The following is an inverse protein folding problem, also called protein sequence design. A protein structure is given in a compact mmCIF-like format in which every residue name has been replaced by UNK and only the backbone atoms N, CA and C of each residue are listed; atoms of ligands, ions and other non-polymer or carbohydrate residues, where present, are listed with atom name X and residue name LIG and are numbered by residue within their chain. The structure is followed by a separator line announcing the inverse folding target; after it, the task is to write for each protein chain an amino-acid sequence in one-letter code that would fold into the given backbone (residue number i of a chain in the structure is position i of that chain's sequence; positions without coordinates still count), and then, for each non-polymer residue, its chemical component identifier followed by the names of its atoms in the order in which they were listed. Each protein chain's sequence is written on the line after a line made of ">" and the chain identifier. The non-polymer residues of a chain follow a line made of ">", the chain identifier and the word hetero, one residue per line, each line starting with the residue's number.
data_IF_427805137211
#
_entry.id   IF_427805137211
#
_cell.length_a   1.000
_cell.length_b   1.000
_cell.length_c   1.000
_cell.angle_alpha   90.00
_cell.angle_beta   90.00
_cell.angle_gamma   90.00
#
_symmetry.space_group_name_H-M   'P 1'
#
loop_
_entity.id
_entity.type
_entity.pdbx_description
1 polymer ?
#
# COMPACT_ATOMS: atom_id res chain seq x y z
N UNK A 1 -84.13 -48.53 -22.31
CA UNK A 1 -83.54 -49.99 -23.60
C UNK A 1 -82.40 -49.33 -24.09
N UNK A 2 -81.12 -49.61 -23.46
CA UNK A 2 -80.33 -49.98 -24.39
C UNK A 2 -79.74 -49.96 -25.70
N UNK A 3 -78.60 -49.35 -25.31
CA UNK A 3 -77.08 -50.31 -25.42
C UNK A 3 -76.50 -50.45 -26.85
N UNK A 4 -75.04 -50.43 -27.23
CA UNK A 4 -74.18 -51.09 -27.67
C UNK A 4 -73.75 -50.39 -28.83
N UNK A 5 -72.49 -49.86 -29.59
CA UNK A 5 -71.27 -50.53 -30.03
C UNK A 5 -71.11 -50.51 -31.11
N UNK A 6 -70.13 -50.75 -31.98
CA UNK A 6 -68.82 -50.74 -32.13
C UNK A 6 -68.50 -50.24 -33.37
N UNK A 7 -67.27 -49.87 -33.28
CA UNK A 7 -65.88 -50.37 -34.41
C UNK A 7 -66.52 -50.31 -36.15
N UNK A 8 -65.78 -49.66 -37.10
CA UNK A 8 -64.54 -49.64 -37.89
C UNK A 8 -63.21 -49.01 -38.27
N UNK A 9 -62.33 -49.49 -37.59
CA UNK A 9 -61.16 -49.02 -37.82
C UNK A 9 -60.69 -48.87 -38.81
N UNK A 10 -59.86 -47.80 -39.67
CA UNK A 10 -59.00 -47.75 -40.62
C UNK A 10 -57.36 -46.94 -40.88
N UNK A 11 -56.56 -47.32 -40.53
CA UNK A 11 -54.84 -47.09 -40.54
C UNK A 11 -55.00 -46.32 -41.59
N UNK A 12 -54.76 -44.69 -41.21
CA UNK A 12 -53.14 -44.69 -41.45
C UNK A 12 -52.63 -42.81 -41.35
N UNK A 13 -50.95 -42.73 -40.98
CA UNK A 13 -50.24 -42.14 -41.32
C UNK A 13 -50.13 -40.83 -40.98
N UNK A 14 -49.25 -40.53 -39.65
CA UNK A 14 -48.15 -39.65 -39.64
C UNK A 14 -48.69 -38.00 -38.93
N UNK A 15 -47.95 -37.27 -38.45
CA UNK A 15 -47.32 -36.18 -38.04
C UNK A 15 -47.00 -36.24 -36.45
N UNK A 16 -46.16 -36.13 -36.14
CA UNK A 16 -45.52 -35.66 -34.85
C UNK A 16 -45.41 -34.11 -34.78
N UNK A 17 -45.90 -33.76 -33.42
CA UNK A 17 -45.44 -32.51 -32.61
C UNK A 17 -45.37 -32.11 -31.50
N UNK A 18 -44.27 -32.92 -31.17
CA UNK A 18 -43.62 -32.65 -29.54
C UNK A 18 -44.24 -31.73 -28.65
N UNK A 19 -44.63 -32.58 -27.74
CA UNK A 19 -44.79 -31.69 -26.16
C UNK A 19 -43.49 -31.39 -25.77
N UNK A 20 -42.98 -29.64 -25.75
CA UNK A 20 -42.20 -29.23 -25.11
C UNK A 20 -42.38 -29.24 -23.71
N UNK A 21 -42.04 -29.85 -22.69
CA UNK A 21 -41.61 -29.79 -21.38
C UNK A 21 -40.54 -29.45 -20.88
N UNK A 22 -40.26 -27.96 -20.65
CA UNK A 22 -38.95 -27.11 -19.76
C UNK A 22 -38.85 -28.05 -18.97
N UNK A 23 -37.42 -28.49 -18.87
CA UNK A 23 -37.08 -29.11 -17.73
C UNK A 23 -36.88 -27.68 -16.15
N UNK A 24 -37.38 -28.60 -15.41
CA UNK A 24 -37.33 -27.47 -14.09
C UNK A 24 -35.74 -27.34 -13.82
N UNK A 25 -35.30 -26.59 -14.09
CA UNK A 25 -33.80 -25.66 -13.52
C UNK A 25 -33.52 -26.33 -11.97
N UNK A 26 -33.01 -26.93 -11.53
CA UNK A 26 -32.63 -27.39 -10.00
C UNK A 26 -31.53 -26.09 -9.80
N UNK A 27 -31.72 -25.40 -9.27
CA UNK A 27 -30.91 -24.44 -8.32
C UNK A 27 -29.46 -24.75 -7.74
N UNK A 28 -28.33 -25.16 -8.62
CA UNK A 28 -27.45 -24.79 -8.23
C UNK A 28 -27.04 -24.07 -6.59
N UNK A 29 -27.21 -24.56 -5.61
CA UNK A 29 -26.74 -24.20 -4.55
C UNK A 29 -25.24 -23.45 -4.90
N UNK A 30 -25.06 -22.23 -3.83
CA UNK A 30 -24.11 -21.54 -4.42
C UNK A 30 -22.65 -22.29 -3.66
N UNK A 31 -21.72 -22.31 -4.55
CA UNK A 31 -19.89 -22.98 -4.10
C UNK A 31 -19.89 -22.65 -3.41
N UNK A 32 -19.15 -23.51 -2.60
CA UNK A 32 -17.98 -23.43 -1.60
C UNK A 32 -17.22 -22.09 -1.55
N UNK A 33 -16.62 -22.01 -2.71
CA UNK A 33 -15.93 -20.71 -2.94
C UNK A 33 -16.55 -19.30 -3.10
N UNK A 34 -17.89 -19.14 -3.37
CA UNK A 34 -18.17 -18.21 -3.64
C UNK A 34 -19.28 -18.07 -2.20
N UNK A 35 -19.25 -18.98 -1.12
CA UNK A 35 -19.89 -18.52 0.05
C UNK A 35 -18.33 -18.07 1.09
N UNK A 36 -17.69 -18.70 0.44
CA UNK A 36 -16.28 -17.75 1.31
C UNK A 36 -15.96 -16.42 0.56
N UNK A 37 -15.88 -16.12 -0.42
CA UNK A 37 -16.02 -15.07 -1.07
C UNK A 37 -17.19 -14.01 -0.39
N UNK A 38 -18.34 -14.24 -0.20
CA UNK A 38 -19.15 -13.90 0.52
C UNK A 38 -18.74 -13.00 2.19
N UNK A 39 -18.46 -14.21 2.52
CA UNK A 39 -18.14 -14.07 3.78
C UNK A 39 -16.81 -13.16 4.25
N UNK A 40 -15.85 -13.22 3.54
CA UNK A 40 -14.82 -12.48 3.08
C UNK A 40 -15.33 -11.32 3.21
N UNK A 41 -16.17 -10.96 2.04
CA UNK A 41 -16.77 -9.33 1.67
C UNK A 41 -17.25 -8.87 3.03
N UNK A 42 -18.42 -9.77 3.73
CA UNK A 42 -18.98 -9.48 4.61
C UNK A 42 -18.13 -8.99 5.84
N UNK A 43 -16.97 -9.66 5.85
CA UNK A 43 -15.95 -9.35 6.82
C UNK A 43 -15.31 -7.72 6.58
N UNK A 44 -15.19 -8.03 5.82
CA UNK A 44 -14.43 -6.47 4.75
C UNK A 44 -15.68 -5.21 5.30
N UNK A 45 -16.89 -5.91 5.06
CA UNK A 45 -18.02 -4.71 4.76
C UNK A 45 -18.73 -4.47 6.84
N UNK A 46 -17.83 -5.31 7.59
CA UNK A 46 -17.91 -4.99 8.91
C UNK A 46 -17.44 -3.31 9.56
N UNK A 47 -18.28 -2.62 10.09
CA UNK A 47 -18.09 -1.09 10.45
C UNK A 47 -17.02 -1.47 11.52
N UNK A 48 -17.19 -2.17 12.55
CA UNK A 48 -16.49 -2.32 13.42
C UNK A 48 -14.79 -2.43 12.87
N UNK A 49 -14.56 -3.51 12.14
CA UNK A 49 -13.14 -3.35 11.18
C UNK A 49 -12.69 -2.44 10.45
N UNK A 50 -13.78 -1.35 9.73
CA UNK A 50 -13.33 -0.37 9.20
C UNK A 50 -12.48 0.89 10.47
N UNK A 51 -13.93 0.41 11.05
CA UNK A 51 -12.82 1.76 12.72
C UNK A 51 -11.73 1.22 13.20
N UNK A 52 -11.67 -0.12 13.15
CA UNK A 52 -10.12 -0.34 13.85
C UNK A 52 -9.14 -0.13 13.20
N UNK A 53 -9.57 -0.65 11.46
CA UNK A 53 -8.36 0.13 10.83
C UNK A 53 -7.92 1.33 10.46
N UNK A 54 -8.90 2.09 10.44
CA UNK A 54 -8.69 3.54 10.74
C UNK A 54 -7.82 4.22 12.08
N UNK A 55 -8.38 3.39 12.98
CA UNK A 55 -7.42 3.94 14.48
C UNK A 55 -6.18 3.16 14.33
N UNK A 56 -6.00 1.67 14.14
CA UNK A 56 -4.61 1.66 13.36
C UNK A 56 -3.98 2.53 12.57
N UNK A 57 -4.50 2.80 11.73
CA UNK A 57 -3.22 4.22 10.16
C UNK A 57 -3.09 4.96 10.81
N UNK A 58 -4.28 5.50 11.90
CA UNK A 58 -3.73 6.94 12.36
C UNK A 58 -2.55 6.75 13.73
N UNK A 59 -2.49 5.49 14.43
CA UNK A 59 -1.38 5.36 15.49
C UNK A 59 -0.35 5.15 14.91
N UNK A 60 -0.35 4.23 13.60
CA UNK A 60 0.95 4.45 13.00
C UNK A 60 1.44 5.27 12.00
N UNK A 61 0.60 6.39 11.64
CA UNK A 61 0.82 7.84 11.09
C UNK A 61 2.05 8.67 12.10
N UNK A 62 1.10 8.61 13.20
CA UNK A 62 1.82 9.03 14.34
C UNK A 62 2.93 8.73 14.96
N UNK A 63 3.40 7.20 15.08
CA UNK A 63 4.10 6.61 15.53
C UNK A 63 5.28 6.56 14.45
N UNK A 64 5.28 6.77 13.11
CA UNK A 64 5.98 6.74 11.94
C UNK A 64 6.52 8.27 11.79
N UNK A 65 5.93 9.32 12.13
CA UNK A 65 6.26 10.73 12.27
C UNK A 65 7.05 10.87 13.14
N UNK A 66 6.71 10.69 14.36
CA UNK A 66 7.09 11.08 15.64
C UNK A 66 8.50 10.14 15.70
N UNK A 67 8.77 8.95 15.50
CA UNK A 67 9.65 8.05 14.56
C UNK A 67 11.20 8.85 14.00
N UNK A 68 10.62 9.31 13.22
CA UNK A 68 11.22 9.65 12.01
C UNK A 68 11.63 11.42 12.29
N UNK A 69 10.95 12.32 13.00
CA UNK A 69 11.23 13.57 13.94
C UNK A 69 12.50 13.21 14.50
N UNK A 70 12.09 12.35 15.19
CA UNK A 70 13.02 12.39 16.22
C UNK A 70 14.58 11.88 15.70
N UNK A 71 14.70 10.89 14.81
CA UNK A 71 15.54 10.37 13.72
C UNK A 71 16.35 11.56 13.19
N UNK A 72 15.93 12.73 12.99
CA UNK A 72 16.59 13.92 12.17
C UNK A 72 17.47 14.47 13.20
N UNK A 73 17.37 13.83 14.13
CA UNK A 73 18.36 14.72 15.63
C UNK A 73 19.28 13.35 16.60
N UNK A 74 18.18 12.74 16.04
CA UNK A 74 19.28 10.99 17.02
C UNK A 74 20.25 10.11 15.90
N UNK A 75 20.32 10.62 14.59
CA UNK A 75 20.61 9.36 13.80
C UNK A 75 21.99 8.94 13.81
N UNK A 76 23.17 10.20 14.54
CA UNK A 76 24.54 10.17 14.90
C UNK A 76 24.42 8.88 15.50
N UNK A 77 23.92 8.84 16.68
CA UNK A 77 23.58 7.73 17.66
C UNK A 77 23.24 6.16 17.47
N UNK A 78 21.86 6.56 17.16
CA UNK A 78 20.92 5.28 16.18
C UNK A 78 21.45 4.34 15.80
N UNK A 79 22.57 5.43 14.08
CA UNK A 79 23.29 4.51 13.63
C UNK A 79 24.36 3.72 13.75
N UNK A 80 25.05 4.20 14.92
CA UNK A 80 26.01 2.99 15.62
C UNK A 80 25.75 1.76 15.87
N UNK A 81 24.33 1.65 16.57
CA UNK A 81 23.77 0.68 17.22
C UNK A 81 22.58 -0.39 16.35
N UNK A 82 22.05 0.12 15.41
CA UNK A 82 21.81 -0.91 14.72
C UNK A 82 22.12 -1.24 13.36
N UNK A 83 23.15 -0.59 12.82
CA UNK A 83 23.55 -1.42 11.68
C UNK A 83 24.18 -2.59 11.17
N UNK A 84 23.86 -3.53 12.66
CA UNK A 84 24.14 -5.37 12.07
C UNK A 84 23.46 -6.16 13.02
N UNK A 85 22.51 -5.15 12.96
CA UNK A 85 21.44 -6.59 14.23
C UNK A 85 20.23 -6.73 13.55
N UNK A 86 19.78 -7.68 13.61
CA UNK A 86 18.65 -7.90 13.62
C UNK A 86 17.24 -7.83 13.97
N UNK A 87 15.91 -7.14 13.21
CA UNK A 87 14.92 -6.58 14.26
C UNK A 87 14.76 -7.25 15.24
N UNK A 88 14.47 -8.31 15.96
CA UNK A 88 14.19 -9.09 16.74
C UNK A 88 15.19 -9.13 17.99
N UNK A 89 16.51 -9.55 17.50
CA UNK A 89 17.70 -9.12 18.67
C UNK A 89 17.50 -7.62 18.87
N UNK A 90 17.78 -6.54 18.05
CA UNK A 90 17.80 -5.25 18.96
C UNK A 90 16.53 -4.67 19.51
N UNK A 91 15.24 -5.26 18.86
CA UNK A 91 14.28 -4.77 20.21
C UNK A 91 13.95 -5.04 21.13
N UNK A 92 14.30 -6.31 21.11
CA UNK A 92 13.65 -7.41 22.45
C UNK A 92 15.12 -7.46 22.85
N UNK A 93 16.21 -7.22 22.99
CA UNK A 93 17.16 -7.28 23.50
C UNK A 93 17.51 -6.76 24.97
N UNK A 94 17.76 -7.53 26.26
CA UNK A 94 17.80 -6.91 27.15
C UNK A 94 19.15 -5.72 27.48
N UNK A 95 19.78 -5.87 26.20
CA UNK A 95 21.25 -5.04 26.43
C UNK A 95 19.92 -3.20 26.91
N UNK A 96 20.87 -2.31 27.77
CA UNK A 96 20.58 -1.37 27.94
C UNK A 96 21.93 -0.13 27.11
N UNK A 97 21.31 -0.19 25.44
CA UNK A 97 21.56 0.88 24.84
C UNK A 97 21.54 1.93 24.72
N UNK A 98 22.13 3.18 24.98
CA UNK A 98 21.77 4.55 24.88
C UNK A 98 21.38 5.15 23.44
N UNK A 99 19.24 4.73 23.39
CA UNK A 99 19.29 4.94 22.47
C UNK A 99 18.31 6.04 22.51
N UNK A 100 18.65 7.40 21.98
CA UNK A 100 18.01 8.68 21.20
C UNK A 100 16.73 8.91 20.94
N UNK A 101 16.48 7.88 20.17
CA UNK A 101 14.60 8.02 19.25
C UNK A 101 13.85 8.12 20.52
N UNK A 102 12.80 8.91 20.58
CA UNK A 102 11.16 9.43 21.84
C UNK A 102 10.70 7.84 21.45
N UNK A 103 10.41 7.42 20.94
CA UNK A 103 9.76 5.80 20.53
C UNK A 103 10.87 4.62 21.09
N UNK A 104 12.14 4.63 21.44
CA UNK A 104 12.86 3.88 22.40
C UNK A 104 13.25 2.92 20.98
N UNK A 105 13.84 1.57 21.04
CA UNK A 105 14.35 0.62 20.08
C UNK A 105 13.73 0.45 18.64
N UNK A 106 12.40 0.61 19.05
CA UNK A 106 11.25 -0.05 18.33
C UNK A 106 11.70 1.41 16.99
N UNK A 107 11.72 2.58 17.62
CA UNK A 107 11.83 3.48 16.99
C UNK A 107 12.62 4.02 16.14
N UNK A 108 14.26 3.87 17.05
CA UNK A 108 15.25 3.62 16.34
C UNK A 108 15.74 2.63 14.90
N UNK A 109 14.90 1.64 15.18
CA UNK A 109 15.40 0.36 14.59
C UNK A 109 14.47 1.18 13.06
N UNK A 110 12.82 1.17 13.57
CA UNK A 110 12.00 1.82 12.41
C UNK A 110 12.55 2.59 11.53
N UNK A 111 13.18 3.74 12.37
CA UNK A 111 13.23 4.65 11.55
C UNK A 111 14.30 4.81 10.98
N UNK A 112 15.70 4.52 11.35
CA UNK A 112 16.60 3.72 10.54
C UNK A 112 16.82 3.11 9.35
N UNK A 113 15.69 1.98 9.51
CA UNK A 113 15.44 1.12 8.40
C UNK A 113 14.96 1.79 7.32
N UNK A 114 13.78 2.28 6.93
CA UNK A 114 13.29 3.24 6.54
C UNK A 114 14.04 4.92 5.99
N UNK A 115 14.59 5.72 6.69
CA UNK A 115 14.79 7.04 6.69
C UNK A 115 16.57 6.22 5.74
N UNK A 116 17.61 6.21 6.63
CA UNK A 116 18.88 5.51 6.43
C UNK A 116 18.68 4.78 5.34
N UNK A 117 18.63 3.06 5.74
CA UNK A 117 18.73 2.42 4.48
C UNK A 117 17.11 2.03 3.85
N UNK A 118 16.54 3.32 3.75
CA UNK A 118 15.47 3.52 2.48
C UNK A 118 16.22 4.93 1.85
N UNK A 119 14.75 5.43 1.49
CA UNK A 119 14.61 6.79 1.04
C UNK A 119 14.94 8.18 1.29
N UNK A 120 15.72 8.19 2.42
CA UNK A 120 15.95 9.20 3.76
C UNK A 120 14.39 10.05 3.69
N UNK A 121 14.70 11.63 3.86
CA UNK A 121 13.64 12.00 4.13
C UNK A 121 11.86 12.04 3.48
N UNK A 122 12.57 11.42 1.81
CA UNK A 122 11.19 11.43 1.11
C UNK A 122 10.42 10.71 1.92
N UNK A 123 10.69 9.87 2.51
CA UNK A 123 9.52 8.34 3.16
C UNK A 123 8.71 9.47 3.90
N UNK A 124 9.34 10.28 4.62
CA UNK A 124 7.49 11.19 4.83
C UNK A 124 6.46 10.93 4.18
N UNK A 125 6.48 10.91 3.29
CA UNK A 125 5.13 10.59 2.14
C UNK A 125 4.35 9.28 2.89
N UNK A 126 5.11 8.46 3.93
CA UNK A 126 4.80 7.21 4.28
C UNK A 126 3.25 8.13 5.64
N UNK A 127 3.91 8.20 6.88
CA UNK A 127 3.16 8.95 7.29
C UNK A 127 1.91 9.56 7.41
N UNK A 128 2.57 10.81 6.44
CA UNK A 128 1.45 11.64 5.40
C UNK A 128 -0.16 10.97 4.63
N UNK A 129 0.77 10.24 3.81
CA UNK A 129 -0.48 9.16 3.38
C UNK A 129 -1.39 8.27 4.12
N UNK A 130 -0.81 7.24 5.13
CA UNK A 130 -1.46 6.80 6.45
C UNK A 130 -2.20 7.78 7.24
N UNK A 131 -2.12 8.84 7.58
CA UNK A 131 -2.93 10.08 8.19
C UNK A 131 -3.80 10.39 7.51
N UNK A 132 -4.19 10.44 5.96
CA UNK A 132 -5.10 10.93 4.88
C UNK A 132 -6.13 9.48 5.01
N UNK A 133 -5.34 8.40 4.85
CA UNK A 133 -6.14 7.60 4.66
C UNK A 133 -7.01 7.10 5.95
N UNK A 134 -6.38 7.17 6.97
CA UNK A 134 -6.98 6.78 8.48
C UNK A 134 -8.38 7.84 8.43
N UNK A 135 -8.16 9.34 7.92
CA UNK A 135 -9.32 10.04 8.11
C UNK A 135 -10.45 9.99 7.14
N UNK A 136 -10.22 9.84 6.02
CA UNK A 136 -10.85 9.14 5.61
C UNK A 136 -11.81 7.96 5.83
N UNK A 137 -10.96 6.72 6.32
CA UNK A 137 -12.13 5.87 6.86
C UNK A 137 -12.68 6.04 8.09
N UNK A 138 -12.21 6.66 9.18
CA UNK A 138 -12.79 7.10 10.21
C UNK A 138 -13.93 8.30 10.01
N UNK A 139 -13.73 9.26 9.39
CA UNK A 139 -14.40 11.00 9.32
C UNK A 139 -15.12 10.67 8.08
N UNK A 140 -15.12 9.17 6.92
CA UNK A 140 -15.60 9.04 5.77
C UNK A 140 -15.72 10.67 4.87
N UNK A 141 -14.53 11.28 5.25
CA UNK A 141 -14.57 12.46 4.71
C UNK A 141 -13.24 12.62 3.79
N UNK A 142 -13.13 12.72 2.32
CA UNK A 142 -12.09 12.90 1.76
C UNK A 142 -12.12 14.81 1.72
N UNK A 143 -10.75 14.97 2.23
CA UNK A 143 -9.99 15.84 2.75
C UNK A 143 -9.02 16.25 1.42
N UNK A 144 -8.29 15.38 0.32
CA UNK A 144 -7.49 15.32 -0.86
C UNK A 144 -7.64 14.25 -2.08
N UNK A 145 -8.06 14.25 -3.07
CA UNK A 145 -8.02 13.36 -3.93
C UNK A 145 -6.93 11.85 -3.97
N UNK A 146 -7.31 10.83 -3.66
CA UNK A 146 -6.34 9.56 -3.28
C UNK A 146 -5.37 10.02 -4.31
N UNK A 147 -5.78 9.02 -5.86
CA UNK A 147 -5.24 8.91 -6.81
C UNK A 147 -3.93 10.09 -7.34
N UNK A 148 -4.40 11.51 -7.24
CA UNK A 148 -4.00 12.26 -7.22
C UNK A 148 -3.08 12.97 -6.37
N UNK A 149 -2.72 12.52 -4.91
CA UNK A 149 -2.43 12.22 -3.73
C UNK A 149 -1.36 11.42 -3.85
N UNK A 150 -1.73 9.94 -4.63
CA UNK A 150 -0.56 9.34 -4.46
C UNK A 150 0.01 9.37 -5.57
N UNK A 151 0.07 9.80 -6.36
CA UNK A 151 0.79 10.21 -7.71
C UNK A 151 2.13 10.91 -7.21
N UNK A 152 1.01 11.94 -6.62
CA UNK A 152 2.24 13.14 -6.43
C UNK A 152 3.43 12.42 -5.05
N UNK A 153 2.75 12.29 -3.94
CA UNK A 153 3.58 11.10 -3.18
C UNK A 153 4.18 10.67 -3.79
N UNK A 154 4.01 9.58 -4.28
CA UNK A 154 5.27 8.77 -5.03
C UNK A 154 6.08 9.18 -5.99
N UNK A 155 6.03 10.24 -6.66
CA UNK A 155 6.94 10.93 -7.68
C UNK A 155 7.90 11.46 -6.73
N UNK A 156 7.08 12.76 -5.73
CA UNK A 156 8.09 13.26 -4.39
C UNK A 156 9.02 12.51 -3.96
N UNK A 157 8.50 11.37 -3.59
CA UNK A 157 8.98 10.29 -2.46
C UNK A 157 10.53 10.24 -3.39
N UNK A 158 10.61 9.33 -4.73
CA UNK A 158 11.71 8.90 -5.50
C UNK A 158 12.57 10.68 -5.30
N UNK A 159 11.87 11.30 -5.64
CA UNK A 159 12.84 13.01 -6.39
C UNK A 159 13.53 13.36 -5.00
N UNK A 160 12.50 13.64 -4.08
CA UNK A 160 13.49 13.51 -3.04
C UNK A 160 14.25 12.95 -2.57
N UNK A 161 14.04 11.57 -2.61
CA UNK A 161 15.52 10.93 -2.46
C UNK A 161 16.61 11.18 -3.12
N UNK A 162 16.45 11.02 -4.27
CA UNK A 162 17.63 11.55 -5.29
C UNK A 162 18.49 12.46 -5.55
N UNK A 163 17.25 13.68 -5.27
CA UNK A 163 18.02 15.11 -4.92
C UNK A 163 19.02 15.45 -3.62
N UNK A 164 18.43 14.45 -2.04
CA UNK A 164 18.75 14.70 -1.25
C UNK A 164 19.94 13.94 -1.22
N UNK A 165 20.28 12.40 -1.92
CA UNK A 165 21.33 11.95 -2.08
C UNK A 165 22.14 12.38 -3.12
N UNK A 166 21.99 12.96 -3.00
CA UNK A 166 23.13 14.05 -4.30
C UNK A 166 23.55 15.53 -3.14
N UNK A 167 22.82 16.05 -2.37
CA UNK A 167 23.36 17.19 -2.05
C UNK A 167 23.54 17.15 -0.90
N UNK A 168 23.14 16.14 0.18
CA UNK A 168 23.48 15.28 1.16
C UNK A 168 24.56 14.43 1.32
N UNK A 169 25.80 14.50 1.47
CA UNK A 169 27.08 13.84 1.56
C UNK A 169 27.23 13.29 3.23
N UNK A 170 28.22 11.94 3.69
CA UNK A 170 28.46 12.17 4.62
C UNK A 170 29.30 13.15 5.34
N UNK A 171 28.64 13.63 6.72
CA UNK A 171 27.63 12.36 7.25
C UNK A 171 26.40 12.68 7.61
N UNK A 172 25.47 13.67 6.68
CA UNK A 172 24.54 13.72 6.35
C UNK A 172 23.68 12.75 5.56
N UNK A 173 24.08 11.68 4.79
CA UNK A 173 23.60 10.40 3.89
C UNK A 173 22.61 9.89 4.39
N UNK A 174 21.80 10.23 5.22
CA UNK A 174 20.95 9.64 5.77
C UNK A 174 19.61 10.78 5.31
N UNK A 175 20.04 11.83 4.76
CA UNK A 175 19.24 12.72 4.51
C UNK A 175 18.43 12.68 3.23
N UNK A 176 18.98 11.83 2.17
CA UNK A 176 18.70 10.93 0.82
C UNK A 176 18.39 9.54 0.79
N UNK A 177 18.99 8.83 1.81
CA UNK A 177 19.03 7.54 2.46
C UNK A 177 19.38 6.87 1.28
N UNK A 178 20.00 5.56 1.37
CA UNK A 178 21.18 4.60 0.93
C UNK A 178 20.32 4.50 -0.58
N UNK A 179 19.43 4.63 -0.67
CA UNK A 179 18.34 4.50 -2.21
C UNK A 179 19.06 5.88 -3.42
N UNK A 180 18.66 7.22 -2.83
CA UNK A 180 18.86 8.09 -3.39
C UNK A 180 20.73 8.25 -3.29
N UNK A 181 21.26 8.12 -2.59
CA UNK A 181 22.84 8.18 -2.77
C UNK A 181 23.57 7.56 -3.35
N UNK A 182 22.87 6.40 -3.82
CA UNK A 182 23.66 5.35 -4.67
C UNK A 182 22.96 5.53 -6.22
N UNK A 183 21.58 5.91 -6.08
CA UNK A 183 21.32 6.69 -7.81
C UNK A 183 22.07 7.60 -8.37
N UNK A 184 21.62 9.20 -7.27
CA UNK A 184 22.60 9.75 -7.27
C UNK A 184 23.92 9.57 -7.90
N UNK A 185 24.84 9.13 -7.59
CA UNK A 185 25.95 8.26 -7.64
C UNK A 185 26.58 7.62 -8.86
N UNK A 186 24.90 6.76 -9.34
CA UNK A 186 25.58 6.30 -10.77
C UNK A 186 24.91 7.44 -11.64
N UNK A 187 24.58 8.09 -11.62
CA UNK A 187 23.87 9.43 -12.75
C UNK A 187 25.07 10.68 -12.60
N UNK A 188 25.46 10.63 -11.77
CA UNK A 188 26.64 11.36 -12.00
C UNK A 188 28.16 11.17 -12.50
N UNK A 189 27.97 8.80 -12.20
CA UNK A 189 29.11 8.83 -12.97
C UNK A 189 28.90 8.44 -14.59
N UNK A 190 27.48 8.49 -15.19
CA UNK A 190 27.18 8.91 -16.35
C UNK A 190 26.99 9.81 -16.88
N UNK A 191 26.89 11.06 -16.31
CA UNK A 191 26.65 12.40 -17.39
C UNK A 191 27.14 13.72 -16.72
N UNK A 192 27.81 13.25 -15.05
CA UNK A 192 28.74 14.03 -14.61
C UNK A 192 27.77 15.19 -13.68
N UNK A 193 28.28 15.92 -12.70
CA UNK A 193 27.71 16.76 -11.71
C UNK A 193 26.82 18.01 -12.79
N UNK A 194 27.51 18.47 -13.50
CA UNK A 194 26.71 19.26 -14.52
C UNK A 194 25.57 18.52 -14.71
N UNK A 195 25.58 18.09 -14.96
CA UNK A 195 24.13 16.81 -16.22
C UNK A 195 23.28 16.15 -14.77
N UNK A 196 23.58 15.80 -13.77
CA UNK A 196 23.04 15.42 -12.30
C UNK A 196 21.88 16.54 -11.96
N UNK A 197 22.54 17.91 -12.21
CA UNK A 197 21.80 19.26 -11.96
C UNK A 197 20.90 19.12 -12.67
N UNK A 198 20.92 19.49 -13.45
CA UNK A 198 19.93 19.44 -14.94
C UNK A 198 19.19 17.97 -14.49
N UNK A 199 19.25 16.91 -14.31
CA UNK A 199 18.80 15.98 -14.12
C UNK A 199 17.68 16.46 -13.61
N UNK A 200 17.97 16.83 -11.88
CA UNK A 200 17.13 17.21 -10.78
C UNK A 200 16.21 18.09 -11.50
N UNK A 201 16.52 19.12 -12.00
CA UNK A 201 15.86 20.24 -12.18
C UNK A 201 14.72 19.63 -13.24
N UNK A 202 15.58 19.30 -14.76
CA UNK A 202 14.46 18.91 -15.63
C UNK A 202 13.46 17.83 -15.21
N UNK A 203 13.85 16.95 -14.69
CA UNK A 203 12.14 16.08 -13.71
C UNK A 203 11.74 16.73 -12.85
N UNK A 204 12.04 17.46 -11.96
CA UNK A 204 11.32 18.68 -11.38
C UNK A 204 10.02 19.21 -11.42
N UNK A 205 10.86 19.66 -13.19
CA UNK A 205 10.11 21.06 -13.48
C UNK A 205 8.95 20.20 -14.38
N UNK A 206 9.13 18.43 -14.95
CA UNK A 206 8.52 17.67 -15.69
C UNK A 206 7.33 17.27 -14.62
N UNK A 207 7.61 16.65 -13.73
CA UNK A 207 7.04 16.47 -12.33
C UNK A 207 5.61 17.24 -11.63
N UNK A 208 6.31 18.94 -12.43
CA UNK A 208 5.21 19.61 -11.35
C UNK A 208 4.18 19.94 -12.54
N UNK A 209 4.45 19.79 -14.40
CA UNK A 209 4.20 19.87 -15.16
C UNK A 209 2.62 18.93 -15.33
N UNK A 210 2.92 17.51 -15.09
CA UNK A 210 2.13 16.13 -15.02
C UNK A 210 1.17 16.53 -14.07
N UNK A 211 1.91 17.01 -12.95
CA UNK A 211 0.87 16.89 -11.48
C UNK A 211 -0.11 18.22 -11.47
N UNK A 212 0.51 19.23 -11.93
CA UNK A 212 -0.52 21.02 -11.89
C UNK A 212 -0.82 21.59 -13.43
#
# INVERSE_FOLDING_TARGET
>A
MAKQNRLRNTKEKKGAKNKNRKPASKGKGPSQTGLFLKKVKAFFLDERLHKSLGLLLILSSLYLFISFTSYLFSWKIDQGHVRDENFWSFVFSGEDLDIRNWLGKLGAYTSHSILYGGFGIGSFVIPFNFGLWAIRILFKKELLPIWKTLSISLLGWIWLSITFGYFFTSPYDFMGGVFGHETSNWIVTAIGDVGMVFFILFTGLIATVILF
#
